data_IF_868146387661
#
_entry.id   IF_868146387661
#
_cell.length_a   1.000
_cell.length_b   1.000
_cell.length_c   1.000
_cell.angle_alpha   90.00
_cell.angle_beta   90.00
_cell.angle_gamma   90.00
#
_symmetry.space_group_name_H-M   'P 1'
#
loop_
_entity.id
_entity.type
_entity.pdbx_description
1 polymer ?
#
# COMPACT_ATOMS: atom_id res chain seq x y z
N UNK A 1 -20.94 -26.10 41.18
CA UNK A 1 -19.79 -25.43 40.98
C UNK A 1 -19.80 -25.08 39.76
N UNK A 2 -18.91 -24.08 39.89
CA UNK A 2 -19.06 -22.42 38.94
C UNK A 2 -18.47 -23.48 37.57
N UNK A 3 -20.04 -22.30 36.73
CA UNK A 3 -19.30 -21.90 35.15
C UNK A 3 -17.94 -21.53 35.24
N UNK A 4 -17.22 -22.31 34.10
CA UNK A 4 -16.35 -21.31 33.39
C UNK A 4 -16.62 -21.03 32.30
N UNK A 5 -17.13 -20.44 31.67
CA UNK A 5 -17.27 -19.16 30.49
C UNK A 5 -16.18 -19.85 29.82
N UNK A 6 -15.51 -20.58 29.26
CA UNK A 6 -14.12 -20.25 28.64
C UNK A 6 -14.51 -19.33 27.43
N UNK A 7 -14.55 -18.15 27.27
CA UNK A 7 -15.20 -16.99 26.27
C UNK A 7 -14.28 -17.56 24.86
N UNK A 8 -14.93 -18.76 24.60
CA UNK A 8 -14.52 -18.66 23.09
C UNK A 8 -15.14 -17.60 21.92
N UNK A 9 -13.92 -16.26 21.81
CA UNK A 9 -13.71 -15.26 21.15
C UNK A 9 -12.91 -15.91 20.18
N UNK A 10 -13.49 -15.78 18.86
CA UNK A 10 -12.79 -16.73 17.61
C UNK A 10 -11.95 -15.98 17.11
N UNK A 11 -10.42 -16.83 17.54
CA UNK A 11 -9.34 -15.72 17.44
C UNK A 11 -9.22 -15.88 15.88
N UNK A 12 -8.50 -15.09 15.23
CA UNK A 12 -8.18 -15.06 13.89
C UNK A 12 -7.32 -16.44 13.47
N UNK A 13 -7.95 -17.48 12.89
CA UNK A 13 -7.29 -18.46 12.77
C UNK A 13 -6.05 -18.16 11.68
N UNK A 14 -4.87 -19.13 12.29
CA UNK A 14 -3.49 -19.19 11.71
C UNK A 14 -3.66 -20.35 10.35
N UNK A 15 -3.33 -19.47 9.29
CA UNK A 15 -3.72 -20.22 7.73
C UNK A 15 -1.99 -21.16 7.85
N UNK A 16 -2.28 -21.72 6.93
CA UNK A 16 -1.55 -23.42 6.53
C UNK A 16 -0.43 -22.63 5.82
N UNK A 17 0.46 -22.98 5.33
CA UNK A 17 2.04 -23.03 4.24
C UNK A 17 1.39 -22.74 3.20
N UNK A 18 0.08 -23.95 2.86
CA UNK A 18 0.13 -24.42 1.46
C UNK A 18 -0.99 -23.20 1.37
N UNK A 19 -2.15 -22.61 2.10
CA UNK A 19 -2.73 -21.58 2.22
C UNK A 19 -2.16 -20.04 1.99
N UNK A 20 -1.64 -19.99 2.57
CA UNK A 20 -0.53 -18.47 2.58
C UNK A 20 -0.23 -18.73 0.96
N UNK A 21 0.44 -19.32 0.55
CA UNK A 21 1.56 -19.58 -0.65
C UNK A 21 0.13 -19.54 -1.83
N UNK A 22 -0.95 -19.97 -1.88
CA UNK A 22 -1.93 -20.12 -3.02
C UNK A 22 -2.45 -18.94 -2.84
N UNK A 23 -3.15 -18.07 -1.41
CA UNK A 23 -3.50 -16.69 -1.91
C UNK A 23 -2.36 -15.39 -2.52
N UNK A 24 -1.24 -15.78 -2.42
CA UNK A 24 -0.24 -14.97 -2.69
C UNK A 24 -0.45 -15.04 -4.32
N UNK A 25 -0.30 -16.29 -4.73
CA UNK A 25 -0.24 -16.66 -6.08
C UNK A 25 -0.97 -15.69 -6.52
N UNK A 26 -2.04 -15.84 -5.77
CA UNK A 26 -3.72 -15.46 -6.76
C UNK A 26 -3.26 -13.51 -6.32
N UNK A 27 -2.89 -13.29 -5.30
CA UNK A 27 -2.31 -11.77 -5.81
C UNK A 27 -1.73 -11.27 -6.61
N UNK A 28 -0.26 -12.14 -6.57
CA UNK A 28 0.61 -11.48 -7.61
C UNK A 28 0.09 -11.27 -8.93
N UNK A 29 -0.42 -12.71 -9.03
CA UNK A 29 -1.21 -12.73 -10.63
C UNK A 29 -2.16 -11.48 -10.96
N UNK A 30 -2.07 -10.57 -10.28
CA UNK A 30 -3.15 -9.22 -11.12
C UNK A 30 -2.09 -8.55 -11.47
N UNK A 31 -1.08 -8.03 -11.07
CA UNK A 31 0.29 -7.46 -12.08
C UNK A 31 1.24 -8.20 -12.38
N UNK A 32 1.71 -7.64 -13.12
CA UNK A 32 2.92 -8.43 -13.71
C UNK A 32 4.22 -8.57 -13.53
N UNK A 33 4.58 -8.01 -12.14
CA UNK A 33 5.21 -8.01 -11.13
C UNK A 33 4.80 -8.46 -9.69
N UNK A 34 5.68 -9.72 -9.43
CA UNK A 34 5.58 -9.98 -8.05
C UNK A 34 5.75 -8.68 -7.06
N UNK A 35 4.70 -8.69 -6.25
CA UNK A 35 4.68 -7.66 -4.89
C UNK A 35 5.49 -8.27 -3.82
N UNK A 36 4.38 -9.67 -3.25
CA UNK A 36 4.04 -9.96 -2.19
C UNK A 36 4.67 -11.37 -1.94
N UNK A 37 5.45 -11.76 -0.82
CA UNK A 37 6.03 -13.08 -0.72
C UNK A 37 5.52 -13.66 1.25
N UNK A 38 5.79 -14.78 0.99
CA UNK A 38 5.67 -15.10 2.57
C UNK A 38 7.10 -15.67 3.35
N UNK A 39 7.14 -15.02 4.68
CA UNK A 39 8.13 -15.51 5.46
C UNK A 39 8.21 -16.22 6.62
N UNK A 40 8.28 -17.44 6.94
CA UNK A 40 8.35 -18.34 7.90
C UNK A 40 9.59 -18.99 8.37
N UNK A 41 9.11 -18.68 9.76
CA UNK A 41 9.76 -18.88 11.11
C UNK A 41 9.46 -20.13 11.72
N UNK A 42 10.80 -20.67 12.61
CA UNK A 42 10.07 -22.01 13.53
C UNK A 42 8.55 -22.11 14.12
N UNK A 43 8.12 -20.68 14.42
CA UNK A 43 6.87 -20.12 15.15
C UNK A 43 5.65 -19.09 14.82
N UNK A 44 6.02 -18.79 13.65
CA UNK A 44 5.73 -17.31 13.48
C UNK A 44 5.66 -17.32 11.59
N UNK A 45 4.42 -16.42 11.26
CA UNK A 45 4.30 -16.47 9.29
C UNK A 45 4.21 -15.06 9.36
N UNK A 46 4.32 -14.31 8.11
CA UNK A 46 4.45 -12.96 8.02
C UNK A 46 4.29 -13.00 6.17
N UNK A 47 3.61 -11.67 5.93
CA UNK A 47 3.95 -11.48 4.56
C UNK A 47 4.12 -10.13 3.69
N UNK A 48 4.87 -9.47 2.92
CA UNK A 48 6.24 -8.93 2.83
C UNK A 48 5.74 -8.12 1.53
N UNK A 49 5.65 -7.09 1.27
CA UNK A 49 6.07 -6.58 -0.05
C UNK A 49 6.95 -5.36 -0.15
N UNK A 50 6.98 -5.19 -1.05
CA UNK A 50 8.04 -3.79 -1.65
C UNK A 50 7.37 -3.04 -2.93
N UNK A 51 6.93 -1.83 -2.51
CA UNK A 51 7.03 -0.59 -3.18
C UNK A 51 7.32 0.43 -3.46
N UNK A 52 7.96 0.41 -5.43
CA UNK A 52 8.69 1.65 -5.26
C UNK A 52 7.89 2.88 -6.42
N UNK A 53 7.94 3.95 -5.71
CA UNK A 53 6.78 4.99 -6.28
C UNK A 53 8.20 5.99 -7.00
N UNK A 54 7.20 6.89 -8.47
CA UNK A 54 8.39 7.57 -9.00
C UNK A 54 8.77 8.46 -8.20
N UNK A 55 8.00 9.27 -7.01
CA UNK A 55 8.45 10.57 -6.36
C UNK A 55 8.16 10.86 -4.96
N UNK A 56 8.78 10.87 -3.63
CA UNK A 56 8.05 11.17 -2.47
C UNK A 56 6.32 11.36 -2.28
N UNK A 57 5.85 12.40 -2.90
CA UNK A 57 4.69 12.54 -3.21
C UNK A 57 3.61 11.65 -3.38
N UNK A 58 4.35 10.80 -4.55
CA UNK A 58 3.52 9.72 -5.36
C UNK A 58 3.31 8.31 -3.83
N UNK A 59 4.75 8.45 -3.15
CA UNK A 59 4.81 7.49 -2.15
C UNK A 59 3.76 7.97 -0.84
N UNK A 60 3.74 9.28 -0.54
CA UNK A 60 3.01 9.69 0.24
C UNK A 60 1.62 9.57 -0.21
N UNK A 61 1.00 9.65 -0.98
CA UNK A 61 -0.28 9.12 -1.71
C UNK A 61 -0.81 7.70 -1.60
N UNK A 62 0.19 7.27 -2.06
CA UNK A 62 0.04 5.63 -1.59
C UNK A 62 0.07 4.99 -0.50
N UNK A 63 0.66 5.61 0.66
CA UNK A 63 0.61 5.49 2.29
C UNK A 63 -0.54 6.05 2.38
N UNK A 64 -1.67 6.97 2.59
CA UNK A 64 -2.39 7.50 2.87
C UNK A 64 -3.51 6.31 2.22
N UNK A 65 -3.44 5.62 1.24
CA UNK A 65 -4.39 4.82 0.59
C UNK A 65 -4.20 3.42 1.37
N UNK A 66 -3.18 3.15 2.16
CA UNK A 66 -2.72 1.67 2.71
C UNK A 66 -3.55 1.60 4.22
N UNK A 67 -3.44 3.18 4.45
CA UNK A 67 -3.74 4.01 5.87
C UNK A 67 -5.19 3.33 5.71
N UNK A 68 -6.00 3.89 4.97
CA UNK A 68 -7.16 4.02 4.67
C UNK A 68 -7.93 2.69 4.33
N UNK A 69 -7.30 1.78 3.79
CA UNK A 69 -7.12 0.20 4.02
C UNK A 69 -7.37 -0.68 4.96
N UNK A 70 -6.15 -0.16 6.21
CA UNK A 70 -5.68 -0.78 7.46
C UNK A 70 -7.16 -0.57 8.19
N UNK A 71 -7.37 0.74 8.30
CA UNK A 71 -8.52 1.55 9.05
C UNK A 71 -9.56 0.33 8.55
N UNK A 72 -9.99 -0.04 7.72
CA UNK A 72 -10.94 -0.41 7.29
C UNK A 72 -11.33 -1.76 7.39
N UNK A 73 -10.01 -2.27 7.36
CA UNK A 73 -10.19 -3.69 8.13
C UNK A 73 -10.36 -3.81 9.33
N UNK A 74 -9.44 -2.67 9.76
CA UNK A 74 -9.26 -2.82 11.26
C UNK A 74 -8.03 -3.82 12.04
N UNK A 75 -7.02 -3.94 10.71
CA UNK A 75 -5.98 -4.21 10.38
C UNK A 75 -4.99 -3.89 10.30
N UNK A 76 -3.60 -3.67 11.09
CA UNK A 76 -2.66 -2.57 10.54
C UNK A 76 -1.12 -3.35 9.79
N UNK A 77 -0.66 -2.86 9.00
CA UNK A 77 0.54 -3.13 8.37
C UNK A 77 1.95 -2.86 9.38
N UNK A 78 3.17 -3.36 9.26
CA UNK A 78 3.69 -2.59 9.87
C UNK A 78 4.45 -2.58 8.52
N UNK A 79 4.82 -0.61 8.38
CA UNK A 79 5.23 0.34 7.15
C UNK A 79 6.73 1.14 7.68
N UNK A 80 7.34 0.60 6.50
CA UNK A 80 9.02 1.09 6.33
C UNK A 80 9.04 1.87 5.33
N UNK A 81 9.06 3.40 5.36
CA UNK A 81 8.88 4.40 4.30
C UNK A 81 10.47 4.68 4.32
N UNK A 82 11.12 4.93 2.73
CA UNK A 82 12.46 5.29 2.51
C UNK A 82 12.62 6.15 1.67
N UNK A 83 12.25 7.10 1.33
CA UNK A 83 12.03 8.01 0.33
C UNK A 83 10.82 7.56 -0.80
N UNK A 84 10.98 7.19 -1.72
CA UNK A 84 10.16 6.63 -3.03
C UNK A 84 10.18 5.08 -2.62
N UNK A 85 10.57 4.94 -2.09
CA UNK A 85 10.54 3.17 -1.58
C UNK A 85 9.51 2.72 -0.40
N UNK A 86 8.64 1.78 -0.15
CA UNK A 86 7.62 1.27 0.94
C UNK A 86 7.92 -0.39 0.70
N UNK A 87 8.38 -0.48 2.02
CA UNK A 87 8.36 -2.06 2.71
C UNK A 87 7.45 -2.07 3.81
N UNK A 88 6.26 -3.81 3.26
CA UNK A 88 5.26 -3.71 4.41
C UNK A 88 5.37 -4.73 4.83
N UNK A 89 5.36 -5.20 5.77
CA UNK A 89 5.34 -6.52 7.03
C UNK A 89 4.01 -6.67 7.36
N UNK A 90 3.39 -7.58 7.55
CA UNK A 90 1.59 -7.99 8.04
C UNK A 90 1.72 -9.22 8.68
N UNK A 91 1.52 -9.16 9.65
CA UNK A 91 0.81 -10.71 10.71
C UNK A 91 0.15 -10.13 12.03
N UNK A 92 -0.60 -11.24 12.06
CA UNK A 92 -1.80 -11.26 13.33
C UNK A 92 -1.08 -11.33 14.98
N UNK A 93 -1.00 -10.38 15.03
CA UNK A 93 -0.32 -10.46 16.50
C UNK A 93 -0.80 -11.56 17.62
N UNK A 94 -2.35 -10.91 17.97
CA UNK A 94 -2.99 -11.59 18.55
C UNK A 94 -3.30 -13.24 18.57
N UNK A 95 -2.96 -14.08 17.33
CA UNK A 95 -2.32 -15.00 16.36
C UNK A 95 -1.37 -15.69 16.79
N UNK A 96 -0.20 -14.99 17.67
CA UNK A 96 0.86 -15.65 17.96
C UNK A 96 2.33 -14.76 17.24
N UNK A 97 1.47 -13.76 15.99
CA UNK A 97 2.12 -13.27 15.17
C UNK A 97 2.43 -15.09 13.56
N UNK A 98 1.24 -15.07 13.14
CA UNK A 98 0.98 -16.10 12.59
C UNK A 98 -0.05 -15.16 11.26
N UNK A 99 0.70 -15.51 10.07
CA UNK A 99 -0.57 -15.05 9.14
C UNK A 99 -2.13 -15.49 8.89
N UNK A 100 -3.21 -14.99 9.03
CA UNK A 100 -4.75 -14.78 9.23
C UNK A 100 -5.24 -14.54 7.89
N UNK A 101 -6.48 -14.84 7.69
CA UNK A 101 -7.53 -13.92 6.19
C UNK A 101 -7.29 -12.19 6.80
N UNK A 102 -7.28 -11.78 7.83
CA UNK A 102 -6.79 -10.27 8.05
C UNK A 102 -5.31 -9.81 7.02
N UNK A 103 -4.31 -10.76 7.17
CA UNK A 103 -3.34 -10.06 6.60
C UNK A 103 -3.33 -10.56 5.05
N UNK A 104 -4.37 -11.42 4.28
CA UNK A 104 -4.29 -12.03 3.08
C UNK A 104 -5.11 -10.75 2.57
N UNK A 105 -6.43 -10.29 3.47
CA UNK A 105 -7.44 -9.55 2.86
C UNK A 105 -6.90 -8.51 3.06
N UNK A 106 -5.80 -7.39 3.74
CA UNK A 106 -5.19 -6.46 3.74
C UNK A 106 -3.73 -6.32 2.76
N UNK A 107 -3.56 -7.30 2.04
CA UNK A 107 -2.37 -7.57 1.05
C UNK A 107 -3.41 -7.36 -0.30
N UNK A 108 -4.17 -7.85 -0.35
CA UNK A 108 -5.42 -8.21 -2.10
C UNK A 108 -5.75 -6.55 -1.86
N UNK A 109 -6.66 -5.80 -1.18
CA UNK A 109 -6.61 -4.46 -0.74
C UNK A 109 -6.02 -3.17 -1.24
N UNK A 110 -4.59 -3.57 -0.49
CA UNK A 110 -3.02 -2.74 -0.82
C UNK A 110 -2.60 -2.76 -2.20
N UNK A 111 -2.64 -4.21 -2.85
CA UNK A 111 -2.36 -4.68 -4.04
C UNK A 111 -2.90 -4.51 -5.25
N UNK A 112 -4.62 -4.12 -4.95
CA UNK A 112 -5.64 -3.19 -5.77
C UNK A 112 -5.62 -2.06 -5.76
N UNK A 113 -5.24 -1.48 -4.47
CA UNK A 113 -4.91 0.00 -4.97
C UNK A 113 -3.86 0.69 -5.15
N UNK A 114 -3.09 -0.42 -5.68
CA UNK A 114 -2.03 0.11 -5.95
C UNK A 114 -1.91 -0.08 -7.35
N UNK A 115 -2.35 -0.94 -8.19
CA UNK A 115 -2.62 -1.58 -8.98
C UNK A 115 -3.53 -0.51 -10.08
N UNK A 116 -4.73 -0.12 -9.17
CA UNK A 116 -5.91 0.84 -9.69
C UNK A 116 -4.91 2.48 -10.19
N UNK A 117 -4.26 2.80 -9.55
CA UNK A 117 -3.67 3.93 -8.96
C UNK A 117 -2.34 4.50 -9.30
N UNK A 118 -1.65 3.09 -9.27
CA UNK A 118 0.35 3.69 -9.69
C UNK A 118 0.73 2.79 -10.64
N UNK A 119 0.27 1.94 -11.01
CA UNK A 119 0.39 1.31 -12.28
C UNK A 119 0.11 2.26 -13.40
N UNK A 120 1.22 2.70 -14.90
CA UNK A 120 1.13 3.85 -15.14
C UNK A 120 -0.48 2.39 -16.44
N UNK A 121 -0.93 3.28 -16.40
CA UNK A 121 -1.75 3.34 -17.14
C UNK A 121 -1.57 3.27 -18.74
N UNK A 122 -1.36 2.54 -20.32
CA UNK A 122 -0.93 2.69 -20.93
C UNK A 122 -1.35 4.20 -21.80
N UNK A 123 -0.55 4.84 -21.74
CA UNK A 123 -1.20 6.54 -21.77
C UNK A 123 -2.36 6.86 -23.19
N UNK A 124 -2.91 7.36 -21.86
CA UNK A 124 -4.16 8.41 -22.36
C UNK A 124 -4.06 9.03 -23.03
N UNK A 125 -3.62 8.99 -24.59
CA UNK A 125 -3.75 10.14 -25.72
C UNK A 125 -4.86 10.93 -25.09
N UNK A 126 -4.18 12.15 -24.64
CA UNK A 126 -5.52 13.45 -24.36
C UNK A 126 -4.63 14.26 -23.46
N UNK A 127 -4.32 14.98 -24.77
CA UNK A 127 -4.04 16.54 -24.54
C UNK A 127 -3.00 17.96 -23.29
N UNK A 128 -2.22 18.20 -24.41
CA UNK A 128 -1.41 18.76 -23.96
C UNK A 128 -2.13 20.44 -23.10
N UNK A 129 -2.55 20.05 -22.28
CA UNK A 129 -3.05 21.19 -21.08
C UNK A 129 -1.53 22.05 -21.09
N UNK A 130 -1.20 22.98 -21.69
CA UNK A 130 -0.50 24.15 -21.49
C UNK A 130 -0.63 24.80 -20.38
N UNK A 131 -0.03 24.68 -19.08
CA UNK A 131 -0.02 25.29 -18.27
C UNK A 131 0.56 26.75 -18.05
N UNK A 132 0.54 26.98 -19.25
CA UNK A 132 1.20 28.51 -19.13
C UNK A 132 0.29 29.63 -19.17
N UNK A 133 -0.52 29.86 -18.34
CA UNK A 133 -1.60 30.82 -17.84
C UNK A 133 -1.98 30.97 -17.07
N UNK A 134 -0.80 30.68 -15.73
CA UNK A 134 -0.83 31.12 -14.53
C UNK A 134 -1.13 32.95 -14.58
N UNK A 135 -2.16 33.33 -13.29
CA UNK A 135 -1.52 34.80 -13.34
C UNK A 135 -0.75 35.03 -12.53
N UNK A 136 -0.19 33.68 -12.10
CA UNK A 136 1.11 33.87 -11.19
C UNK A 136 2.93 34.47 -12.01
N UNK A 137 2.71 33.82 -13.47
CA UNK A 137 2.98 34.01 -14.62
C UNK A 137 3.42 35.34 -15.28
N UNK A 138 1.94 35.56 -15.58
CA UNK A 138 2.03 37.16 -15.96
C UNK A 138 1.78 38.29 -15.40
N UNK A 139 2.49 37.88 -13.52
CA UNK A 139 3.12 38.61 -12.82
C UNK A 139 4.50 38.80 -12.87
N UNK A 140 5.16 38.04 -13.11
CA UNK A 140 6.32 37.99 -13.34
C UNK A 140 7.13 38.29 -14.56
N UNK A 141 6.22 38.44 -15.72
CA UNK A 141 6.73 38.64 -17.06
C UNK A 141 6.15 40.41 -16.93
N UNK A 142 5.48 41.04 -16.28
CA UNK A 142 5.48 42.37 -16.01
C UNK A 142 6.48 42.96 -14.97
N UNK A 143 6.81 42.21 -13.90
CA UNK A 143 7.59 42.63 -13.04
C UNK A 143 9.06 42.63 -13.86
N UNK A 144 9.50 41.58 -14.71
CA UNK A 144 10.93 41.62 -15.12
C UNK A 144 10.67 42.72 -16.91
N UNK A 145 9.75 43.08 -17.58
CA UNK A 145 10.08 44.32 -18.46
C UNK A 145 10.11 45.25 -18.13
N UNK A 146 9.69 46.00 -16.69
CA UNK A 146 9.89 47.17 -16.06
C UNK A 146 10.94 47.37 -15.25
N UNK A 147 11.79 46.19 -14.72
CA UNK A 147 13.13 47.02 -14.46
C UNK A 147 14.34 46.63 -15.84
N UNK A 148 13.98 46.43 -17.47
CA UNK A 148 14.69 46.25 -18.42
C UNK A 148 15.26 48.02 -18.77
N UNK A 149 14.20 48.83 -18.44
CA UNK A 149 14.62 49.83 -18.95
C UNK A 149 14.80 51.03 -17.90
N UNK A 150 16.38 50.96 -17.65
CA UNK A 150 17.24 52.29 -17.28
C UNK A 150 18.61 51.80 -17.67
#
# INVERSE_FOLDING_TARGET
MKQTLTRLAARASALTREEITRELEIINKQLPNEHWSAQFHDSSSEIRATYKLKTFAKTWEFLNMIALQAQRLRHHPTITNTYNKIDLVITTHDAGNHVTDLDVKLAQAVHTAYAKNFVEQAPIKNESKNHNDSRASKIIEELTRKNGKK
#
